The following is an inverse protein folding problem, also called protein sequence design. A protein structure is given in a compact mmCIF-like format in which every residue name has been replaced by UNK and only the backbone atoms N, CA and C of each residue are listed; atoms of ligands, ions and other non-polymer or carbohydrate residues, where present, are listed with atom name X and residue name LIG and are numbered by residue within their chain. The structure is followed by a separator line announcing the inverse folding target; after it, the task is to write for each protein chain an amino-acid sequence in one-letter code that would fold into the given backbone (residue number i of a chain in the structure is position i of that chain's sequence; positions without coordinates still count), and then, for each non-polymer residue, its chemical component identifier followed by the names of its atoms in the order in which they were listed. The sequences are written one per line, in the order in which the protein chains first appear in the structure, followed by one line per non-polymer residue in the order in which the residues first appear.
data_IF_276137431962
#
_entry.id   IF_276137431962
#
_cell.length_a   1.000
_cell.length_b   1.000
_cell.length_c   1.000
_cell.angle_alpha   90.00
_cell.angle_beta   90.00
_cell.angle_gamma   90.00
#
_symmetry.space_group_name_H-M   'P 1'
#
loop_
_entity.id
_entity.type
_entity.pdbx_description
1 polymer ?
#
# COMPACT_ATOMS: atom_id res chain seq x y z
N UNK A 1 -20.61 -6.14 4.68
CA UNK A 1 -19.97 -6.04 3.35
C UNK A 1 -18.46 -6.64 3.56
N UNK A 2 -18.41 -7.60 3.01
CA UNK A 2 -17.45 -8.83 2.55
C UNK A 2 -16.53 -8.08 1.61
N UNK A 3 -15.31 -8.20 1.67
CA UNK A 3 -14.35 -8.01 0.68
C UNK A 3 -14.46 -9.53 -0.17
N UNK A 4 -14.69 -8.81 -1.53
CA UNK A 4 -14.28 -10.13 -2.33
C UNK A 4 -13.32 -10.17 -2.58
N UNK A 5 -12.67 -11.32 -2.31
CA UNK A 5 -11.30 -11.78 -2.19
C UNK A 5 -11.38 -12.57 -3.76
N UNK A 6 -11.66 -12.24 -4.71
CA UNK A 6 -11.82 -13.21 -5.52
C UNK A 6 -10.08 -12.91 -6.13
N UNK A 7 -9.49 -14.04 -6.70
CA UNK A 7 -8.39 -14.25 -7.87
C UNK A 7 -8.50 -13.33 -8.86
N UNK A 8 -10.14 -13.40 -9.90
CA UNK A 8 -10.07 -12.92 -10.86
C UNK A 8 -9.73 -11.00 -10.53
N UNK A 9 -10.54 -10.55 -8.95
CA UNK A 9 -10.13 -8.98 -8.83
C UNK A 9 -8.50 -8.94 -8.96
N UNK A 10 -8.26 -9.19 -8.57
CA UNK A 10 -6.76 -9.33 -7.96
C UNK A 10 -5.84 -9.23 -9.44
N UNK A 11 -5.88 -10.15 -10.39
CA UNK A 11 -6.12 -10.31 -11.92
C UNK A 11 -6.40 -8.89 -12.55
N UNK A 12 -7.42 -8.75 -12.16
CA UNK A 12 -7.91 -7.04 -12.61
C UNK A 12 -6.68 -5.99 -12.21
N UNK A 13 -6.96 -6.18 -11.22
CA UNK A 13 -6.12 -5.18 -10.62
C UNK A 13 -4.45 -5.04 -11.19
N UNK A 14 -3.86 -6.08 -11.27
CA UNK A 14 -2.64 -6.14 -11.70
C UNK A 14 -2.57 -6.16 -13.08
N UNK A 15 -3.86 -6.55 -14.16
CA UNK A 15 -3.88 -5.78 -15.29
C UNK A 15 -3.93 -4.22 -15.41
N UNK A 16 -4.73 -3.64 -14.82
CA UNK A 16 -5.09 -2.06 -14.80
C UNK A 16 -3.85 -1.37 -13.95
N UNK A 17 -3.40 -1.69 -12.99
CA UNK A 17 -2.44 -0.67 -11.85
C UNK A 17 -1.39 -1.39 -11.84
N UNK A 18 -1.11 -3.05 -12.70
CA UNK A 18 0.62 -3.04 -12.82
C UNK A 18 0.57 -4.37 -11.64
N UNK A 19 0.32 -3.70 -10.58
CA UNK A 19 0.58 -4.86 -8.81
C UNK A 19 -0.42 -3.92 -8.12
N UNK A 20 -0.51 -5.49 -7.01
CA UNK A 20 -1.22 -5.56 -6.49
C UNK A 20 -0.60 -5.16 -4.73
N UNK A 21 -1.17 -3.75 -4.56
CA UNK A 21 -0.24 -2.96 -3.69
C UNK A 21 0.00 -3.66 -2.32
N UNK A 22 1.24 -3.84 -1.76
CA UNK A 22 1.42 -4.03 -0.36
C UNK A 22 0.19 -3.14 0.45
N UNK A 23 0.05 -2.42 0.62
CA UNK A 23 -1.35 -1.95 1.54
C UNK A 23 -2.50 -2.74 0.98
N UNK A 24 -2.73 -3.31 0.38
CA UNK A 24 -4.26 -4.08 -0.05
C UNK A 24 -3.71 -5.47 0.18
N UNK A 25 -2.96 -5.91 0.35
CA UNK A 25 -2.55 -6.93 0.84
C UNK A 25 -2.84 -7.04 2.43
N UNK A 26 -1.71 -5.88 2.93
CA UNK A 26 -1.56 -6.29 4.60
C UNK A 26 -3.56 -5.70 5.16
N UNK A 27 -4.06 -4.71 4.45
CA UNK A 27 -5.38 -4.79 4.50
C UNK A 27 -6.49 -5.71 4.68
N UNK A 28 -6.06 -6.91 3.54
CA UNK A 28 -6.93 -8.13 3.78
C UNK A 28 -6.13 -9.05 4.66
N UNK A 29 -5.17 -8.76 5.06
CA UNK A 29 -4.59 -9.74 6.11
C UNK A 29 -4.90 -9.59 7.42
N UNK A 30 -5.01 -7.86 7.57
CA UNK A 30 -5.77 -7.88 8.85
C UNK A 30 -7.59 -8.03 8.85
N UNK A 31 -8.12 -8.14 7.59
CA UNK A 31 -9.51 -8.02 7.23
C UNK A 31 -10.36 -9.22 7.89
N UNK A 32 -8.88 -10.48 7.30
CA UNK A 32 -9.21 -11.79 8.30
C UNK A 32 -9.82 -11.92 9.51
N UNK A 33 -8.98 -11.87 10.82
CA UNK A 33 -9.12 -11.76 11.84
C UNK A 33 -10.44 -11.00 12.43
N UNK A 34 -10.61 -10.38 11.73
CA UNK A 34 -11.45 -9.15 12.11
C UNK A 34 -12.95 -9.64 11.86
N UNK A 35 -13.14 -10.68 10.60
CA UNK A 35 -14.37 -11.34 10.65
C UNK A 35 -14.84 -12.30 11.26
N UNK A 36 -13.66 -12.83 12.07
CA UNK A 36 -13.74 -14.02 13.20
C UNK A 36 -14.16 -12.96 14.80
N UNK A 37 -14.43 -12.11 14.38
CA UNK A 37 -14.40 -11.29 15.39
C UNK A 37 -16.39 -11.12 15.74
N UNK A 38 -17.19 -11.72 16.74
CA UNK A 38 -17.83 -11.68 17.08
C UNK A 38 -18.18 -10.47 17.51
N UNK A 39 -19.21 -9.54 16.86
CA UNK A 39 -19.88 -8.49 17.66
C UNK A 39 -20.93 -8.61 18.64
N UNK A 40 -21.15 -10.29 19.17
CA UNK A 40 -21.87 -10.04 20.02
C UNK A 40 -21.38 -10.80 21.30
N UNK A 41 -19.94 -10.39 21.17
CA UNK A 41 -19.07 -10.74 22.54
C UNK A 41 -19.30 -9.58 23.39
N UNK A 42 -20.45 -8.73 23.97
CA UNK A 42 -20.75 -7.77 24.82
C UNK A 42 -21.37 -8.55 25.60
N UNK A 43 -20.76 -8.53 27.13
CA UNK A 43 -22.07 -9.49 27.93
C UNK A 43 -21.97 -8.12 28.70
N UNK A 44 -23.64 -7.85 28.80
CA UNK A 44 -24.31 -6.90 29.86
C UNK A 44 -24.04 -7.32 31.05
N UNK A 45 -23.35 -6.84 31.89
CA UNK A 45 -23.86 -6.90 33.54
C UNK A 45 -24.95 -5.72 34.29
N UNK A 46 -25.02 -6.10 35.44
CA UNK A 46 -25.85 -5.24 35.81
C UNK A 46 -24.91 -3.28 35.92
N UNK A 47 -23.63 -3.44 36.11
CA UNK A 47 -22.66 -2.66 36.70
C UNK A 47 -21.80 -2.21 35.15
N UNK A 48 -22.22 -2.90 33.93
CA UNK A 48 -21.65 -1.92 32.96
C UNK A 48 -21.28 -2.93 32.13
N UNK A 49 -20.47 -2.65 30.59
CA UNK A 49 -20.71 -3.59 29.32
C UNK A 49 -18.93 -4.26 29.78
N UNK A 50 -19.17 -5.42 29.61
CA UNK A 50 -17.86 -6.15 29.77
C UNK A 50 -17.44 -6.71 28.21
N UNK A 51 -16.35 -6.64 27.57
CA UNK A 51 -15.49 -6.55 26.50
C UNK A 51 -14.25 -7.03 26.55
N UNK A 52 -14.07 -8.51 26.42
CA UNK A 52 -12.96 -9.29 26.70
C UNK A 52 -12.49 -9.05 24.97
N UNK A 53 -11.35 -8.94 25.18
CA UNK A 53 -10.21 -8.70 24.35
C UNK A 53 -10.20 -10.07 23.28
N UNK A 54 -9.62 -9.52 22.33
CA UNK A 54 -9.72 -10.65 21.11
C UNK A 54 -8.08 -11.19 21.15
N UNK A 55 -7.08 -10.56 21.55
CA UNK A 55 -5.49 -10.89 21.61
C UNK A 55 -4.99 -10.91 22.90
N UNK A 56 -5.17 -10.24 24.12
CA UNK A 56 -5.24 -10.72 25.25
C UNK A 56 -6.02 -11.66 26.12
N UNK A 57 -5.92 -12.38 26.91
CA UNK A 57 -7.09 -13.18 27.33
C UNK A 57 -7.45 -12.23 28.67
N UNK A 58 -7.49 -10.77 28.94
CA UNK A 58 -7.86 -10.05 29.28
C UNK A 58 -9.54 -8.97 29.00
N UNK A 59 -10.00 -8.58 30.23
CA UNK A 59 -11.23 -8.20 29.94
C UNK A 59 -11.38 -7.09 30.51
N UNK A 60 -12.27 -5.49 29.81
CA UNK A 60 -12.33 -4.75 30.10
C UNK A 60 -13.99 -4.36 30.08
N UNK A 61 -13.68 -3.55 31.44
CA UNK A 61 -15.26 -2.93 31.93
C UNK A 61 -15.34 -1.44 31.50
N UNK A 62 -16.50 -1.79 30.16
CA UNK A 62 -16.95 -0.08 30.31
C UNK A 62 -18.00 0.30 31.27
N UNK A 63 -18.08 0.89 32.03
CA UNK A 63 -18.81 1.77 33.08
C UNK A 63 -19.06 3.00 31.78
N UNK A 64 -20.60 3.03 31.75
CA UNK A 64 -21.62 4.28 31.40
C UNK A 64 -20.97 5.51 32.32
N UNK A 65 -20.13 6.53 31.87
CA UNK A 65 -19.75 7.80 32.02
C UNK A 65 -20.92 8.70 32.28
N UNK A 66 -21.56 8.49 33.64
CA UNK A 66 -22.61 9.79 34.26
C UNK A 66 -22.02 11.13 33.64
N UNK A 67 -21.36 11.77 32.65
CA UNK A 67 -20.44 12.98 32.96
C UNK A 67 -21.25 14.30 33.57
N UNK A 68 -20.61 14.01 34.89
CA UNK A 68 -21.49 14.67 36.05
C UNK A 68 -20.69 16.24 36.01
N UNK A 69 -19.68 16.74 35.11
CA UNK A 69 -18.97 18.10 34.78
C UNK A 69 -19.25 18.25 33.58
N UNK A 70 -19.93 19.49 33.70
CA UNK A 70 -20.35 20.64 32.26
C UNK A 70 -19.30 21.18 31.53
N UNK A 71 -17.86 20.81 32.23
CA UNK A 71 -16.34 21.03 31.42
C UNK A 71 -16.17 19.85 30.27
N UNK A 72 -15.98 18.33 30.83
CA UNK A 72 -16.14 17.67 30.48
C UNK A 72 -16.97 17.56 28.44
N UNK A 73 -18.25 18.16 28.98
CA UNK A 73 -18.75 18.25 27.53
C UNK A 73 -18.52 19.38 26.87
N UNK A 74 -17.81 20.31 26.82
CA UNK A 74 -17.34 21.43 26.24
C UNK A 74 -16.01 20.99 25.86
N UNK A 75 -14.96 20.00 26.32
CA UNK A 75 -13.96 19.72 25.78
C UNK A 75 -14.40 18.95 24.65
N UNK A 76 -15.64 17.62 24.47
CA UNK A 76 -16.00 17.03 23.34
C UNK A 76 -16.75 17.80 22.93
N UNK A 77 -17.59 18.78 23.36
CA UNK A 77 -17.85 19.79 21.67
C UNK A 77 -16.79 20.25 20.81
N UNK A 78 -16.02 20.68 21.88
CA UNK A 78 -14.90 21.67 20.95
C UNK A 78 -13.87 20.66 20.17
N UNK A 79 -13.87 19.34 20.29
CA UNK A 79 -13.17 18.45 19.44
C UNK A 79 -14.35 17.76 18.23
N UNK A 80 -15.36 17.93 18.58
CA UNK A 80 -16.25 17.45 17.62
C UNK A 80 -16.49 18.82 16.47
N UNK A 81 -16.11 19.95 17.02
CA UNK A 81 -16.46 21.39 16.25
C UNK A 81 -15.08 21.05 15.22
N UNK A 82 -14.07 20.80 15.80
CA UNK A 82 -13.02 21.20 14.91
C UNK A 82 -12.35 19.94 13.93
N UNK A 83 -13.17 18.57 14.37
CA UNK A 83 -13.23 17.85 13.22
C UNK A 83 -14.07 17.41 12.16
N UNK A 84 -15.20 18.43 12.48
CA UNK A 84 -16.22 18.87 11.25
C UNK A 84 -15.54 19.04 9.56
N UNK A 85 -14.50 19.99 9.43
CA UNK A 85 -14.27 20.56 8.29
C UNK A 85 -13.87 19.41 7.85
N UNK A 86 -12.68 18.51 8.31
CA UNK A 86 -12.36 17.20 7.71
C UNK A 86 -13.07 15.82 7.55
N UNK A 87 -14.29 15.89 8.32
CA UNK A 87 -15.17 14.97 7.73
C UNK A 87 -15.81 15.54 6.79
N UNK A 88 -16.38 16.90 6.57
CA UNK A 88 -17.17 17.93 5.19
C UNK A 88 -16.64 17.15 3.87
N UNK A 89 -14.77 17.40 4.06
CA UNK A 89 -14.02 17.47 3.31
C UNK A 89 -13.71 16.12 2.88
N UNK A 90 -14.03 15.03 3.38
CA UNK A 90 -13.95 13.74 3.02
C UNK A 90 -15.35 13.06 2.88
N UNK A 91 -16.18 13.48 2.95
CA UNK A 91 -17.50 13.11 2.22
C UNK A 91 -17.28 13.59 0.95
N UNK A 92 -17.18 14.65 0.79
CA UNK A 92 -17.36 15.51 -0.62
C UNK A 92 -16.37 14.51 -1.39
N UNK A 93 -14.90 14.32 -1.23
CA UNK A 93 -14.44 13.49 -1.87
C UNK A 93 -14.95 12.16 -2.30
N UNK A 94 -15.90 11.60 -1.38
CA UNK A 94 -16.27 10.14 -1.53
C UNK A 94 -17.11 10.92 -2.78
N UNK A 95 -18.40 11.45 -2.34
CA UNK A 95 -19.39 12.01 -3.79
C UNK A 95 -18.53 11.98 -5.08
N UNK A 96 -17.51 12.95 -5.04
CA UNK A 96 -16.38 13.01 -6.47
C UNK A 96 -15.78 11.57 -6.65
N UNK A 97 -15.93 11.00 -5.85
CA UNK A 97 -15.44 9.35 -5.92
C UNK A 97 -15.65 8.68 -7.21
N UNK A 98 -17.45 9.48 -7.54
CA UNK A 98 -17.94 8.60 -8.68
C UNK A 98 -17.79 9.58 -10.05
N UNK A 99 -17.34 10.93 -10.20
CA UNK A 99 -17.32 11.44 -11.44
C UNK A 99 -15.53 11.37 -11.74
N UNK A 100 -15.43 9.92 -12.22
CA UNK A 100 -13.58 9.70 -12.72
C UNK A 100 -14.02 9.77 -13.96
N UNK A 101 -14.97 10.98 -14.68
CA UNK A 101 -14.15 11.05 -16.41
C UNK A 101 -13.10 11.71 -16.00
N UNK A 102 -12.24 10.76 -17.33
CA UNK A 102 -11.05 11.18 -17.45
C UNK A 102 -10.75 12.47 -17.18
N UNK A 103 -10.08 12.86 -16.52
CA UNK A 103 -9.02 14.07 -16.04
C UNK A 103 -7.91 13.49 -16.46
N UNK A 104 -7.77 13.71 -17.61
CA UNK A 104 -5.87 13.71 -18.79
C UNK A 104 -5.03 14.78 -17.46
N UNK A 105 -4.45 14.42 -16.41
CA UNK A 105 -3.75 15.01 -15.97
C UNK A 105 -2.81 15.99 -16.57
N UNK A 106 -2.71 16.40 -17.45
CA UNK A 106 -1.72 16.78 -18.68
C UNK A 106 -0.78 17.88 -17.68
N UNK A 107 0.43 17.56 -17.54
CA UNK A 107 1.18 18.18 -16.44
C UNK A 107 1.77 19.70 -17.65
N UNK A 108 1.49 21.03 -16.82
CA UNK A 108 1.71 21.97 -17.49
C UNK A 108 2.92 22.06 -18.31
N UNK A 109 3.79 21.51 -18.55
CA UNK A 109 4.95 21.57 -18.83
C UNK A 109 4.66 21.04 -20.45
N UNK A 110 3.68 20.23 -21.00
CA UNK A 110 3.56 18.80 -21.83
C UNK A 110 3.17 20.31 -23.24
N UNK A 111 3.26 21.08 -22.70
CA UNK A 111 2.84 22.32 -24.15
C UNK A 111 3.98 23.12 -24.43
N UNK A 112 4.77 23.16 -23.22
CA UNK A 112 6.50 23.90 -23.86
C UNK A 112 7.24 22.92 -24.52
N UNK A 113 7.76 23.63 -25.64
CA UNK A 113 8.72 22.69 -26.37
C UNK A 113 10.01 22.86 -26.14
N UNK A 114 10.31 22.09 -25.69
CA UNK A 114 11.68 21.81 -24.90
C UNK A 114 12.85 22.81 -25.71
N UNK A 115 13.87 23.83 -25.30
CA UNK A 115 14.35 24.46 -25.64
C UNK A 115 15.76 23.76 -26.36
N UNK A 116 16.61 23.96 -27.38
CA UNK A 116 17.26 23.11 -27.77
C UNK A 116 18.61 23.75 -26.79
N UNK A 117 19.36 22.59 -26.67
CA UNK A 117 20.24 22.80 -25.87
C UNK A 117 21.87 22.72 -26.36
N UNK A 118 22.37 24.35 -26.42
CA UNK A 118 23.87 24.38 -27.62
C UNK A 118 24.89 23.38 -26.97
N UNK A 119 24.87 22.13 -25.78
CA UNK A 119 25.95 20.95 -25.85
C UNK A 119 25.06 20.52 -24.99
N UNK A 120 25.76 19.05 -25.39
CA UNK A 120 25.55 17.31 -25.04
C UNK A 120 25.71 17.42 -23.62
N UNK A 121 24.72 17.36 -22.50
CA UNK A 121 25.19 16.82 -21.21
C UNK A 121 25.04 15.43 -21.34
N UNK A 122 24.84 14.89 -22.12
CA UNK A 122 25.12 13.37 -21.88
C UNK A 122 26.59 12.94 -21.90
N UNK A 123 26.56 12.46 -20.57
CA UNK A 123 27.77 11.74 -20.33
C UNK A 123 27.51 10.52 -21.44
N UNK A 124 28.86 10.41 -22.45
CA UNK A 124 29.06 9.10 -22.95
C UNK A 124 29.30 8.27 -22.35
N UNK A 125 28.46 7.24 -22.78
CA UNK A 125 28.64 5.52 -22.05
C UNK A 125 29.74 5.15 -22.85
N UNK A 126 30.88 5.20 -22.07
CA UNK A 126 31.61 4.09 -22.82
C UNK A 126 31.52 3.01 -23.28
N UNK A 127 31.51 2.44 -24.11
CA UNK A 127 31.25 1.45 -25.03
C UNK A 127 31.93 0.45 -23.76
N UNK A 128 31.05 -0.56 -23.25
CA UNK A 128 31.82 -1.46 -22.64
C UNK A 128 33.51 -1.75 -23.60
N UNK A 129 34.49 -1.80 -22.52
CA UNK A 129 35.54 -2.25 -23.06
C UNK A 129 35.27 -3.83 -23.13
N UNK A 130 35.76 -4.04 -24.65
CA UNK A 130 35.88 -5.68 -25.03
C UNK A 130 36.06 -6.64 -23.80
N UNK A 131 35.45 -6.84 -23.15
CA UNK A 131 35.34 -8.07 -21.83
C UNK A 131 35.86 -9.37 -22.59
N UNK A 132 36.75 -10.07 -22.71
CA UNK A 132 37.25 -11.50 -23.36
C UNK A 132 35.41 -12.02 -22.71
N UNK A 133 34.56 -12.77 -23.87
CA UNK A 133 33.66 -13.49 -23.63
C UNK A 133 34.13 -14.56 -22.90
N UNK A 134 33.12 -15.52 -21.74
CA UNK A 134 33.56 -16.79 -21.23
C UNK A 134 33.75 -17.78 -22.24
N UNK A 135 34.57 -18.36 -22.31
CA UNK A 135 34.61 -19.50 -23.44
C UNK A 135 32.99 -20.47 -23.51
N UNK A 136 32.69 -20.75 -24.56
CA UNK A 136 31.44 -21.70 -24.69
C UNK A 136 31.85 -23.01 -23.85
N UNK A 137 31.22 -23.84 -23.86
CA UNK A 137 31.28 -25.35 -23.13
C UNK A 137 32.08 -26.33 -24.21
N UNK A 138 32.20 -26.31 -25.71
CA UNK A 138 32.67 -26.80 -26.67
C UNK A 138 34.09 -25.99 -26.61
N UNK A 139 34.73 -24.30 -26.49
CA UNK A 139 35.70 -24.44 -26.41
C UNK A 139 36.36 -24.21 -25.21
N UNK A 140 36.19 -24.58 -23.87
CA UNK A 140 36.76 -24.79 -22.91
C UNK A 140 37.03 -26.13 -22.96
N UNK A 141 36.41 -27.23 -23.55
CA UNK A 141 36.87 -28.64 -23.80
C UNK A 141 38.03 -28.95 -24.79
N UNK A 142 38.01 -27.59 -25.85
CA UNK A 142 39.36 -28.09 -26.62
C UNK A 142 40.48 -27.22 -25.62
N UNK A 143 40.23 -25.96 -24.98
CA UNK A 143 41.35 -25.41 -24.44
C UNK A 143 41.79 -26.30 -23.55
N UNK A 144 41.15 -27.34 -22.78
CA UNK A 144 41.62 -28.12 -21.98
C UNK A 144 42.47 -29.08 -22.58
N UNK A 145 41.69 -30.00 -23.73
CA UNK A 145 42.45 -31.08 -24.49
C UNK A 145 43.75 -30.27 -24.97
N UNK A 146 43.91 -29.19 -25.30
CA UNK A 146 45.08 -28.43 -25.87
C UNK A 146 46.16 -28.51 -24.62
N UNK A 147 45.51 -28.08 -23.36
CA UNK A 147 46.71 -27.85 -22.27
C UNK A 147 47.77 -28.94 -21.79
N UNK A 148 46.27 -30.42 -22.14
CA UNK A 148 46.92 -31.57 -21.45
C UNK A 148 47.95 -32.53 -22.87
N UNK A 149 47.96 -32.26 -23.53
CA UNK A 149 48.79 -32.10 -25.14
C UNK A 149 49.89 -31.57 -24.89
N UNK A 150 49.89 -30.63 -24.30
CA UNK A 150 51.43 -29.37 -24.89
C UNK A 150 52.26 -29.48 -23.49
N UNK A 151 51.54 -30.32 -22.31
CA UNK A 151 52.54 -30.87 -21.22
C UNK A 151 53.47 -31.97 -21.38
N UNK A 152 53.48 -32.71 -22.41
CA UNK A 152 54.28 -33.59 -22.64
C UNK A 152 56.08 -33.10 -23.22
#
# INVERSE_FOLDING_TARGET
MGFISHKLVDRLIVMNKGKLTSKLKNLRQRHKPNLSLSTAMVIENESGNIVPSSSSHETYLVQENSVSSEEELKIVENSIKSTQPTLSANLAMKENQFLTTENKCIPANKAVEPQKRLFSTRKRKRTAEHRAAKPSEKESHKIALSLIMNTK
#
